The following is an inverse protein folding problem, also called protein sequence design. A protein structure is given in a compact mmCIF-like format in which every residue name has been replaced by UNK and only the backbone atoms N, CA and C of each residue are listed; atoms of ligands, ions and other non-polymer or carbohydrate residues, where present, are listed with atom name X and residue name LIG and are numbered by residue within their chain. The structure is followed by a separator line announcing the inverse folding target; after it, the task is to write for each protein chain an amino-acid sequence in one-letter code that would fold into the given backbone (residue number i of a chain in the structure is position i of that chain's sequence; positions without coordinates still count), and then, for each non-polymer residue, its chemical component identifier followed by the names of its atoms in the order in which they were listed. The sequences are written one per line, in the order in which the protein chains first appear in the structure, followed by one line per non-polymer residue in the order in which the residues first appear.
data_IF_195460516222
#
_entry.id   IF_195460516222
#
_cell.length_a   1.000
_cell.length_b   1.000
_cell.length_c   1.000
_cell.angle_alpha   90.00
_cell.angle_beta   90.00
_cell.angle_gamma   90.00
#
_symmetry.space_group_name_H-M   'P 1'
#
loop_
_entity.id
_entity.type
_entity.pdbx_description
1 polymer ?
#
# COMPACT_ATOMS: atom_id res chain seq x y z
N UNK A 1 -9.41 -55.90 6.93
CA UNK A 1 -8.88 -54.82 6.31
C UNK A 1 -10.13 -54.01 5.42
N UNK A 2 -9.57 -52.64 4.57
CA UNK A 2 -10.20 -51.71 4.28
C UNK A 2 -10.08 -51.97 2.50
N UNK A 3 -11.26 -51.88 1.93
CA UNK A 3 -11.11 -50.89 1.01
C UNK A 3 -12.34 -50.41 1.16
N UNK A 4 -12.70 -48.55 0.98
CA UNK A 4 -12.46 -48.30 -0.35
C UNK A 4 -13.68 -48.57 -1.86
N UNK A 5 -13.91 -47.50 -2.62
CA UNK A 5 -14.26 -46.22 -2.65
C UNK A 5 -15.80 -46.13 -2.50
N UNK A 6 -17.00 -45.03 -2.87
CA UNK A 6 -16.53 -43.73 -3.22
C UNK A 6 -17.56 -42.75 -3.59
N UNK A 7 -17.59 -41.58 -3.73
CA UNK A 7 -18.44 -40.61 -4.05
C UNK A 7 -18.06 -38.94 -4.25
N UNK A 8 -18.71 -38.67 -4.76
CA UNK A 8 -18.11 -37.49 -6.28
C UNK A 8 -17.42 -36.23 -5.18
N UNK A 9 -16.40 -35.98 -6.29
CA UNK A 9 -14.97 -34.57 -5.80
C UNK A 9 -16.24 -33.64 -6.51
N UNK A 10 -16.42 -32.27 -5.59
CA UNK A 10 -16.59 -31.34 -5.65
C UNK A 10 -15.40 -30.24 -5.30
N UNK A 11 -14.71 -30.13 -5.72
CA UNK A 11 -13.51 -29.11 -5.75
C UNK A 11 -13.90 -27.61 -6.53
N UNK A 12 -14.34 -27.19 -5.78
CA UNK A 12 -14.53 -25.71 -6.38
C UNK A 12 -12.87 -24.93 -5.58
N UNK A 13 -12.16 -24.99 -6.40
CA UNK A 13 -10.95 -24.51 -6.73
C UNK A 13 -11.41 -22.90 -5.69
N UNK A 14 -11.08 -22.91 -4.63
CA UNK A 14 -10.81 -21.54 -3.85
C UNK A 14 -9.62 -21.56 -3.80
N UNK A 15 -8.45 -20.80 -4.54
CA UNK A 15 -7.07 -20.53 -4.45
C UNK A 15 -6.29 -19.90 -3.13
N UNK A 16 -5.88 -20.25 -2.80
CA UNK A 16 -5.63 -19.80 -1.18
C UNK A 16 -4.97 -18.78 -1.10
N UNK A 17 -5.84 -17.85 0.15
CA UNK A 17 -5.35 -16.39 0.27
C UNK A 17 -4.13 -17.00 1.44
N UNK A 18 -3.45 -17.86 1.53
CA UNK A 18 -2.66 -18.40 2.56
C UNK A 18 -1.33 -18.90 2.11
N UNK A 19 -1.25 -17.63 1.18
CA UNK A 19 0.28 -18.56 1.02
C UNK A 19 1.40 -17.78 1.33
N UNK A 20 1.37 -16.53 1.75
CA UNK A 20 2.06 -15.33 2.64
C UNK A 20 3.04 -15.66 3.81
N UNK A 21 2.45 -17.02 4.25
CA UNK A 21 2.92 -16.83 5.79
C UNK A 21 4.43 -17.90 5.77
N UNK A 22 4.54 -18.61 4.69
CA UNK A 22 4.83 -20.44 4.51
C UNK A 22 6.75 -20.05 4.60
N UNK A 23 7.24 -19.84 5.39
CA UNK A 23 8.58 -20.43 5.90
C UNK A 23 8.87 -18.72 6.77
N UNK A 24 8.19 -17.79 7.78
CA UNK A 24 8.30 -17.30 8.28
C UNK A 24 8.45 -17.60 10.00
N UNK A 25 9.03 -18.75 10.00
CA UNK A 25 9.54 -19.51 11.12
C UNK A 25 11.01 -19.92 11.89
N UNK A 26 11.51 -18.78 10.68
CA UNK A 26 13.32 -18.58 10.83
C UNK A 26 13.50 -16.96 10.70
N UNK A 27 14.51 -16.77 11.03
CA UNK A 27 15.37 -15.63 9.97
C UNK A 27 16.46 -16.15 8.88
N UNK A 28 16.71 -15.19 8.00
CA UNK A 28 16.97 -15.84 7.03
C UNK A 28 18.70 -15.98 7.29
N UNK A 29 19.35 -16.95 7.11
CA UNK A 29 20.76 -16.83 7.69
C UNK A 29 22.00 -16.01 6.83
N UNK A 30 21.44 -16.01 5.51
CA UNK A 30 22.44 -15.89 4.54
C UNK A 30 21.51 -14.02 4.37
N UNK A 31 20.69 -13.93 4.66
CA UNK A 31 20.06 -12.22 4.47
C UNK A 31 20.99 -11.06 5.00
N UNK A 32 21.56 -9.99 4.62
CA UNK A 32 22.12 -8.96 4.77
C UNK A 32 21.37 -7.65 4.53
N UNK A 33 21.90 -6.63 5.20
CA UNK A 33 20.94 -5.07 4.65
C UNK A 33 22.16 -4.29 5.58
N UNK A 34 22.37 -2.91 4.90
CA UNK A 34 22.82 -1.96 5.35
C UNK A 34 21.97 -1.01 6.63
N UNK A 35 23.26 -0.24 7.15
CA UNK A 35 23.50 0.33 7.93
C UNK A 35 22.47 2.20 7.78
N UNK A 36 21.29 2.47 8.04
CA UNK A 36 20.97 3.91 7.64
C UNK A 36 21.94 5.13 7.60
N UNK A 37 22.86 4.44 8.76
CA UNK A 37 23.37 5.90 9.58
C UNK A 37 24.88 5.77 8.63
N UNK A 38 25.40 4.96 8.02
CA UNK A 38 26.59 4.89 6.93
C UNK A 38 26.68 4.45 5.81
N UNK A 39 25.33 3.77 5.34
CA UNK A 39 25.30 2.58 4.12
C UNK A 39 25.92 2.06 3.45
N UNK A 40 26.87 1.75 3.82
CA UNK A 40 28.17 0.87 4.23
C UNK A 40 28.13 -0.67 5.01
N UNK A 41 27.95 -0.15 6.69
CA UNK A 41 28.00 -1.59 7.17
C UNK A 41 26.97 -2.97 6.94
N UNK A 42 27.16 -3.63 6.08
CA UNK A 42 26.90 -4.65 5.94
C UNK A 42 26.32 -5.80 7.45
N UNK A 43 25.12 -5.81 7.73
CA UNK A 43 24.80 -6.91 9.28
C UNK A 43 23.50 -7.71 8.68
N UNK A 44 23.41 -8.76 9.42
CA UNK A 44 22.84 -10.09 9.51
C UNK A 44 21.67 -9.40 10.63
N UNK A 45 20.59 -10.60 10.80
CA UNK A 45 18.97 -10.38 11.24
C UNK A 45 19.72 -10.23 12.71
N UNK A 46 20.53 -11.25 13.21
CA UNK A 46 21.40 -10.83 15.01
C UNK A 46 21.43 -9.74 15.18
N UNK A 47 21.95 -8.66 14.54
CA UNK A 47 22.41 -7.39 14.68
C UNK A 47 20.70 -6.55 16.08
N UNK A 48 19.73 -6.67 15.01
CA UNK A 48 18.56 -6.33 15.55
C UNK A 48 18.39 -6.60 16.94
N UNK A 49 19.37 -7.80 17.54
CA UNK A 49 19.08 -8.41 18.94
C UNK A 49 20.79 -8.37 19.83
N UNK A 50 21.20 -8.30 19.06
CA UNK A 50 22.92 -8.54 19.91
C UNK A 50 23.23 -7.24 20.78
N UNK A 51 22.44 -6.38 20.85
CA UNK A 51 22.72 -5.29 21.88
C UNK A 51 20.98 -4.98 22.59
N UNK A 52 20.99 -4.90 24.22
CA UNK A 52 19.46 -4.62 24.65
C UNK A 52 19.62 -3.57 24.72
N UNK A 53 20.25 -2.28 25.08
CA UNK A 53 20.57 -0.72 24.82
C UNK A 53 19.65 -0.41 23.83
N UNK A 54 19.92 -0.98 22.72
CA UNK A 54 19.80 -0.78 21.48
C UNK A 54 18.47 -1.22 20.55
N UNK A 55 17.98 -2.10 21.15
CA UNK A 55 17.49 -3.67 20.84
C UNK A 55 16.06 -2.65 20.41
N UNK A 56 15.44 -1.89 21.03
CA UNK A 56 13.71 -1.43 20.70
C UNK A 56 13.89 0.00 19.63
N UNK A 57 15.34 0.61 19.48
CA UNK A 57 15.54 1.44 18.44
C UNK A 57 15.84 0.79 17.33
N UNK A 58 16.72 -0.35 16.53
CA UNK A 58 17.17 -1.29 16.07
C UNK A 58 15.71 -2.01 15.68
N UNK A 59 14.95 -2.53 16.25
CA UNK A 59 13.97 -3.17 15.74
C UNK A 59 12.57 -2.14 15.19
N UNK A 60 12.63 -0.75 15.84
CA UNK A 60 11.56 0.52 14.89
C UNK A 60 11.99 0.86 14.34
N UNK A 61 13.47 0.91 13.69
CA UNK A 61 13.84 1.53 12.48
C UNK A 61 13.99 0.44 11.26
N UNK A 62 14.32 -0.89 11.59
CA UNK A 62 15.03 -1.67 10.73
C UNK A 62 13.95 -2.60 10.42
N UNK A 63 12.89 -2.91 11.42
CA UNK A 63 12.53 -3.78 11.01
C UNK A 63 11.08 -3.76 9.88
N UNK A 64 10.92 -2.59 9.68
CA UNK A 64 9.58 -2.25 8.66
C UNK A 64 9.82 -2.35 7.29
N UNK A 65 11.29 -2.84 7.24
CA UNK A 65 11.98 -3.03 5.86
C UNK A 65 12.44 -4.67 5.90
N UNK A 66 12.33 -5.07 6.62
CA UNK A 66 13.57 -6.54 7.15
C UNK A 66 12.36 -7.36 7.69
N UNK A 67 11.06 -7.41 7.99
CA UNK A 67 10.20 -8.48 8.67
C UNK A 67 10.25 -9.79 7.82
N UNK A 68 9.90 -9.49 6.96
CA UNK A 68 9.73 -10.86 6.28
C UNK A 68 11.01 -11.89 5.85
N UNK A 69 12.64 -11.03 6.12
CA UNK A 69 13.88 -11.89 6.13
C UNK A 69 13.99 -12.18 7.32
N UNK A 70 14.05 -11.35 8.23
CA UNK A 70 14.25 -10.94 9.84
C UNK A 70 12.70 -11.50 10.96
N UNK A 71 12.07 -12.46 10.58
CA UNK A 71 10.66 -12.36 11.47
C UNK A 71 10.79 -12.71 12.60
N UNK A 72 11.43 -13.34 13.43
CA UNK A 72 12.17 -13.88 14.21
C UNK A 72 12.82 -12.54 15.35
N UNK A 73 14.01 -12.26 14.79
CA UNK A 73 14.35 -10.81 15.18
C UNK A 73 13.92 -9.75 15.34
N UNK A 74 12.69 -9.42 14.45
CA UNK A 74 11.72 -8.47 14.47
C UNK A 74 10.59 -8.88 15.53
N UNK A 75 10.22 -9.71 15.31
CA UNK A 75 9.51 -10.47 16.13
C UNK A 75 7.69 -10.17 15.51
N UNK A 76 7.82 -10.22 14.21
CA UNK A 76 6.82 -10.59 13.50
C UNK A 76 5.81 -11.47 13.05
N UNK A 77 4.40 -11.15 13.49
CA UNK A 77 3.44 -12.52 13.65
C UNK A 77 2.49 -11.97 12.48
N UNK A 78 2.97 -13.47 11.69
CA UNK A 78 1.72 -13.52 10.15
C UNK A 78 0.39 -13.55 10.26
N UNK A 79 -0.22 -12.05 10.61
CA UNK A 79 -1.31 -12.45 10.84
C UNK A 79 -2.26 -12.25 9.70
N UNK A 80 -2.96 -13.95 9.33
CA UNK A 80 -4.10 -13.82 8.61
C UNK A 80 -5.15 -13.44 8.48
N UNK A 81 -5.81 -11.80 8.06
CA UNK A 81 -6.88 -11.65 8.03
C UNK A 81 -7.86 -12.88 7.51
N UNK A 82 -8.30 -13.57 8.20
CA UNK A 82 -9.78 -14.21 7.78
C UNK A 82 -10.54 -13.30 8.10
N UNK A 83 -11.62 -13.26 7.28
CA UNK A 83 -12.96 -12.33 7.27
C UNK A 83 -14.14 -13.08 8.61
N UNK A 84 -14.36 -12.02 9.55
CA UNK A 84 -15.13 -12.35 10.64
C UNK A 84 -16.44 -12.84 10.26
N UNK A 85 -17.07 -13.84 10.04
CA UNK A 85 -18.44 -14.05 10.05
C UNK A 85 -19.19 -13.59 10.64
N UNK A 86 -20.10 -12.61 10.50
CA UNK A 86 -20.99 -11.83 12.02
C UNK A 86 -22.01 -12.63 12.12
N UNK A 87 -22.25 -14.17 13.49
CA UNK A 87 -23.43 -14.96 13.38
C UNK A 87 -24.48 -13.23 13.79
N UNK A 88 -25.29 -13.97 13.42
CA UNK A 88 -27.07 -12.90 13.82
C UNK A 88 -28.27 -13.41 14.15
N UNK A 89 -28.40 -13.71 15.26
CA UNK A 89 -29.63 -14.48 15.94
C UNK A 89 -30.00 -14.33 16.88
N UNK A 90 -30.08 -12.52 17.21
CA UNK A 90 -32.01 -12.29 17.80
C UNK A 90 -32.31 -12.69 19.32
N UNK A 91 -33.46 -12.32 19.72
CA UNK A 91 -33.63 -11.72 21.35
C UNK A 91 -34.66 -12.53 21.79
N UNK A 92 -34.80 -11.87 23.73
CA UNK A 92 -35.84 -12.02 24.02
C UNK A 92 -36.00 -11.03 25.45
N UNK A 93 -36.81 -10.66 25.55
CA UNK A 93 -37.77 -10.00 26.84
C UNK A 93 -36.55 -9.57 28.47
N UNK A 94 -37.18 -8.82 29.26
CA UNK A 94 -38.08 -7.92 29.47
C UNK A 94 -37.82 -6.76 30.83
N UNK A 95 -38.79 -6.33 31.28
CA UNK A 95 -38.83 -4.34 31.22
C UNK A 95 -38.73 -3.61 32.59
N UNK A 96 -38.83 -2.72 32.05
CA UNK A 96 -39.51 -1.41 33.15
C UNK A 96 -39.52 -1.11 34.55
N UNK A 97 -38.89 -0.09 35.12
CA UNK A 97 -39.45 1.04 35.41
C UNK A 97 -38.43 2.27 35.17
N UNK A 98 -39.08 3.73 35.56
CA UNK A 98 -39.87 4.56 35.83
C UNK A 98 -39.87 6.12 35.14
N UNK A 99 -40.34 6.86 35.12
CA UNK A 99 -40.30 7.79 33.75
C UNK A 99 -39.85 9.65 34.43
N UNK A 100 -39.31 10.19 34.43
CA UNK A 100 -39.67 11.61 34.75
C UNK A 100 -40.25 12.51 33.44
N UNK A 101 -40.30 13.32 33.55
CA UNK A 101 -41.04 14.35 32.59
C UNK A 101 -40.17 15.54 32.24
N UNK A 102 -39.84 16.07 31.06
CA UNK A 102 -39.96 17.67 31.01
C UNK A 102 -39.55 17.67 29.59
N UNK A 103 -40.56 18.17 28.37
CA UNK A 103 -40.45 18.40 27.20
C UNK A 103 -40.37 19.62 26.35
N UNK A 104 -39.39 20.94 26.07
CA UNK A 104 -38.56 21.86 26.02
C UNK A 104 -38.44 21.94 24.57
N UNK A 105 -39.89 22.81 23.84
CA UNK A 105 -39.30 23.47 22.67
C UNK A 105 -37.69 23.81 21.95
N UNK A 106 -37.49 23.55 21.09
CA UNK A 106 -37.79 24.06 19.72
C UNK A 106 -37.25 22.69 18.58
N UNK A 107 -38.08 22.61 17.85
CA UNK A 107 -37.41 21.72 16.11
C UNK A 107 -37.23 22.66 15.44
N UNK A 108 -35.99 22.53 15.19
CA UNK A 108 -35.23 23.32 13.88
C UNK A 108 -35.13 22.71 12.69
N UNK A 109 -35.89 23.20 12.20
CA UNK A 109 -35.80 22.19 10.28
C UNK A 109 -34.60 22.09 9.75
N UNK A 110 -34.36 20.86 9.57
CA UNK A 110 -33.28 20.92 8.16
C UNK A 110 -32.23 19.78 8.51
N UNK A 111 -33.10 18.60 8.19
CA UNK A 111 -32.10 17.15 7.52
C UNK A 111 -31.26 17.55 6.23
N UNK A 112 -30.33 18.23 6.32
CA UNK A 112 -29.63 18.60 4.79
C UNK A 112 -28.73 17.45 4.25
N UNK A 113 -29.75 17.08 3.49
CA UNK A 113 -29.57 15.39 2.83
C UNK A 113 -28.06 15.83 2.08
N UNK A 114 -26.88 15.76 2.73
CA UNK A 114 -25.82 15.20 1.73
C UNK A 114 -26.15 13.65 1.18
N UNK A 115 -25.60 13.81 -0.37
CA UNK A 115 -26.12 13.03 -1.02
C UNK A 115 -24.85 11.97 -0.75
N UNK A 116 -24.83 10.86 0.15
CA UNK A 116 -24.12 10.02 0.87
C UNK A 116 -24.16 8.86 -1.00
N UNK A 117 -22.84 9.77 -1.85
CA UNK A 117 -22.46 8.72 -2.63
C UNK A 117 -21.42 9.31 -3.57
N UNK A 118 -19.96 8.86 -2.85
CA UNK A 118 -19.27 8.77 -3.42
C UNK A 118 -18.95 7.94 -4.07
N UNK A 119 -18.17 8.31 -5.35
CA UNK A 119 -18.18 7.64 -6.88
C UNK A 119 -17.50 6.51 -6.95
N UNK A 120 -18.72 5.07 -7.15
CA UNK A 120 -18.27 4.07 -6.61
C UNK A 120 -17.19 3.47 -7.68
N UNK A 121 -16.46 3.52 -7.32
CA UNK A 121 -14.72 2.93 -7.98
C UNK A 121 -14.98 4.29 -8.95
N UNK A 122 -13.61 4.75 -9.37
CA UNK A 122 -13.25 4.60 -10.78
C UNK A 122 -13.12 3.26 -11.97
N UNK A 123 -13.59 4.19 -13.13
CA UNK A 123 -13.60 3.20 -14.36
C UNK A 123 -12.25 2.03 -13.96
N UNK A 124 -12.02 0.97 -13.72
CA UNK A 124 -11.07 0.04 -14.23
C UNK A 124 -11.31 -0.34 -15.13
N UNK A 125 -10.70 0.38 -16.30
CA UNK A 125 -10.13 -0.18 -17.29
C UNK A 125 -9.38 -1.21 -17.35
N UNK A 126 -9.01 -2.34 -18.37
CA UNK A 126 -8.10 -2.73 -18.63
C UNK A 126 -7.05 -2.64 -17.67
N UNK A 127 -6.07 -3.03 -17.06
CA UNK A 127 -4.51 -2.94 -16.35
C UNK A 127 -3.62 -2.72 -17.83
N UNK A 128 -3.19 -1.55 -18.11
CA UNK A 128 -2.48 -1.23 -19.25
C UNK A 128 -1.31 -0.40 -19.35
N UNK A 129 -0.01 -0.89 -19.82
CA UNK A 129 0.96 -0.16 -19.93
C UNK A 129 0.91 1.36 -20.78
N UNK A 130 1.04 2.31 -20.64
CA UNK A 130 1.07 3.73 -21.38
C UNK A 130 1.78 3.53 -22.64
N UNK A 131 1.14 3.44 -23.88
CA UNK A 131 1.58 4.07 -25.23
C UNK A 131 2.21 5.03 -25.41
N UNK A 132 2.19 6.18 -24.38
CA UNK A 132 2.40 7.35 -24.92
C UNK A 132 3.20 8.33 -23.70
N UNK A 133 3.58 7.10 -22.54
CA UNK A 133 4.63 7.79 -21.84
C UNK A 133 6.02 7.41 -22.24
N UNK A 134 6.98 8.20 -22.12
CA UNK A 134 8.16 8.30 -22.24
C UNK A 134 9.15 9.03 -21.23
N UNK A 135 9.91 8.26 -20.83
CA UNK A 135 10.69 9.22 -20.23
C UNK A 135 12.87 8.72 -20.06
N UNK A 136 13.10 9.99 -19.57
CA UNK A 136 14.99 9.80 -20.22
C UNK A 136 15.63 8.64 -19.30
N UNK A 137 16.05 7.90 -19.65
CA UNK A 137 17.10 6.80 -19.16
C UNK A 137 18.32 7.41 -18.71
N UNK A 138 19.23 6.69 -17.22
CA UNK A 138 20.31 7.12 -17.10
C UNK A 138 21.66 7.06 -18.35
N UNK A 139 21.34 6.69 -19.60
CA UNK A 139 22.22 7.20 -20.70
C UNK A 139 22.03 8.26 -21.09
N UNK A 140 20.66 9.13 -21.64
CA UNK A 140 20.31 10.13 -22.08
C UNK A 140 19.14 9.82 -23.26
N UNK A 141 18.89 8.32 -23.41
CA UNK A 141 18.13 7.97 -24.19
C UNK A 141 16.23 7.85 -23.83
N UNK A 142 15.32 8.62 -24.72
CA UNK A 142 14.49 8.39 -24.23
C UNK A 142 14.12 6.97 -24.29
N UNK A 143 12.85 6.65 -23.45
CA UNK A 143 12.42 5.32 -23.18
C UNK A 143 10.89 4.51 -23.32
N UNK A 144 10.32 3.73 -23.30
CA UNK A 144 9.11 3.84 -23.14
C UNK A 144 9.08 2.11 -21.95
N UNK A 145 7.88 2.34 -21.70
CA UNK A 145 7.69 0.53 -20.64
C UNK A 145 7.90 -0.90 -21.58
N UNK A 146 8.03 -0.58 -23.17
CA UNK A 146 8.27 -2.03 -23.92
C UNK A 146 9.80 -1.83 -23.61
N UNK A 147 10.93 -0.43 -23.70
CA UNK A 147 12.12 -0.81 -23.39
C UNK A 147 12.57 -1.44 -22.10
N UNK A 148 11.38 -1.53 -21.30
CA UNK A 148 11.58 -2.52 -19.81
C UNK A 148 12.49 -3.44 -19.92
N UNK A 149 11.49 -4.20 -20.83
CA UNK A 149 11.61 -5.86 -21.21
C UNK A 149 12.18 -6.19 -22.93
N UNK A 150 13.03 -5.61 -23.52
CA UNK A 150 13.56 -5.20 -24.46
C UNK A 150 14.32 -6.13 -24.66
N UNK A 151 15.28 -6.27 -23.95
CA UNK A 151 16.55 -6.46 -23.79
C UNK A 151 16.35 -7.81 -22.18
N UNK A 152 16.27 -9.02 -22.37
CA UNK A 152 16.06 -10.19 -21.82
C UNK A 152 17.69 -10.17 -20.62
N UNK A 153 18.71 -9.90 -20.99
CA UNK A 153 19.77 -10.24 -20.40
C UNK A 153 19.94 -8.49 -19.13
N UNK A 154 18.95 -7.32 -19.28
CA UNK A 154 18.97 -6.43 -18.87
C UNK A 154 17.87 -6.46 -17.98
N UNK A 155 16.22 -6.70 -18.61
CA UNK A 155 15.24 -6.34 -18.12
C UNK A 155 15.43 -6.17 -16.60
N UNK A 156 15.71 -7.36 -15.80
CA UNK A 156 15.42 -7.71 -14.77
C UNK A 156 16.01 -6.18 -13.90
N UNK A 157 17.29 -5.99 -13.94
CA UNK A 157 17.80 -4.85 -13.63
C UNK A 157 16.88 -3.35 -14.27
N UNK A 158 16.73 -3.10 -14.74
CA UNK A 158 15.61 -2.42 -15.64
C UNK A 158 14.02 -1.89 -14.93
N UNK A 159 13.54 -2.98 -14.28
CA UNK A 159 12.21 -3.45 -13.82
C UNK A 159 12.89 -3.03 -12.40
N UNK A 160 13.88 -3.54 -11.73
CA UNK A 160 14.51 -3.00 -10.13
C UNK A 160 14.84 -1.68 -10.44
N UNK A 161 15.53 -1.11 -11.24
CA UNK A 161 15.68 0.31 -10.92
C UNK A 161 14.12 1.24 -11.18
N UNK A 162 13.73 0.99 -12.50
CA UNK A 162 12.98 2.15 -12.92
C UNK A 162 11.34 1.68 -12.61
N UNK A 163 10.64 0.43 -11.75
CA UNK A 163 9.86 0.41 -11.46
C UNK A 163 9.27 0.85 -9.79
N UNK A 164 10.44 1.30 -9.30
CA UNK A 164 10.48 1.90 -8.21
C UNK A 164 9.97 3.15 -8.24
N UNK A 165 10.12 3.89 -9.33
CA UNK A 165 10.17 5.02 -9.59
C UNK A 165 8.49 5.35 -9.99
N UNK A 166 8.10 5.78 -9.25
CA UNK A 166 6.40 6.34 -8.67
C UNK A 166 5.77 6.60 -10.15
N UNK A 167 6.48 7.46 -10.77
CA UNK A 167 5.61 7.95 -12.61
C UNK A 167 6.26 6.52 -13.54
N UNK A 168 7.00 5.61 -13.43
CA UNK A 168 6.81 4.97 -13.73
C UNK A 168 6.08 3.43 -14.11
N UNK A 169 5.87 3.20 -12.61
CA UNK A 169 5.27 2.30 -11.91
C UNK A 169 3.69 2.61 -12.45
N UNK A 170 3.20 3.65 -11.97
CA UNK A 170 1.80 4.25 -12.53
C UNK A 170 1.59 4.24 -14.04
N UNK A 171 2.55 4.51 -15.32
CA UNK A 171 2.51 4.36 -16.29
C UNK A 171 2.42 2.81 -16.79
N UNK A 172 3.83 2.30 -16.34
CA UNK A 172 4.13 0.85 -16.34
C UNK A 172 3.24 -0.15 -15.96
N UNK A 173 2.08 -0.19 -15.64
CA UNK A 173 1.25 -1.24 -14.25
C UNK A 173 1.46 -2.85 -15.18
N UNK A 174 1.20 -3.20 -16.26
CA UNK A 174 1.57 -4.72 -16.49
C UNK A 174 2.84 -5.12 -16.47
N UNK A 175 4.44 -3.97 -17.10
CA UNK A 175 5.72 -4.40 -16.91
C UNK A 175 6.14 -4.35 -15.72
N UNK A 176 5.34 -2.90 -14.50
CA UNK A 176 6.00 -3.42 -13.72
C UNK A 176 5.63 -4.33 -12.28
N UNK A 177 4.22 -5.08 -13.27
CA UNK A 177 3.70 -5.85 -12.07
C UNK A 177 2.13 -5.40 -10.92
N UNK A 178 2.50 -4.01 -11.30
CA UNK A 178 1.72 -3.24 -10.08
C UNK A 178 0.02 -2.77 -10.54
N UNK A 179 -0.68 -3.76 -11.48
CA UNK A 179 -1.88 -3.55 -12.01
C UNK A 179 -2.80 -3.78 -11.01
N UNK A 180 -2.68 -4.21 -9.70
CA UNK A 180 -3.45 -4.13 -8.44
C UNK A 180 -3.29 -2.70 -7.37
N UNK A 181 -2.45 -2.30 -7.87
CA UNK A 181 -2.65 -0.78 -7.33
C UNK A 181 -3.22 0.32 -8.44
N UNK A 182 -4.31 1.00 -7.42
CA UNK A 182 -4.72 1.87 -8.10
C UNK A 182 -4.80 3.24 -8.31
N UNK A 183 -4.38 3.96 -9.22
CA UNK A 183 -3.91 4.73 -9.52
C UNK A 183 -5.08 6.25 -9.08
N UNK A 184 -5.28 6.05 -7.72
CA UNK A 184 -5.93 7.20 -6.86
C UNK A 184 -4.99 8.86 -5.69
N UNK A 185 -4.88 9.29 -5.60
CA UNK A 185 -4.59 9.83 -4.55
C UNK A 185 -5.22 9.34 -2.91
N UNK A 186 -4.13 9.14 -2.52
CA UNK A 186 -4.31 8.86 -0.64
C UNK A 186 -5.17 9.78 0.16
N UNK A 187 -6.42 10.18 -0.12
CA UNK A 187 -7.65 11.06 0.75
C UNK A 187 -7.42 10.88 2.05
N UNK A 188 -6.12 10.11 3.02
CA UNK A 188 -5.88 10.42 4.18
C UNK A 188 -4.90 11.17 4.46
N UNK A 189 -3.63 10.97 3.40
CA UNK A 189 -2.19 11.63 3.23
C UNK A 189 -2.09 13.40 3.09
N UNK A 190 -1.20 13.70 3.70
CA UNK A 190 -0.83 14.89 3.88
C UNK A 190 0.71 15.12 3.59
N UNK A 191 0.58 16.25 3.08
CA UNK A 191 1.70 17.10 2.41
C UNK A 191 2.35 18.09 3.79
N UNK A 192 3.74 17.90 4.31
CA UNK A 192 3.66 18.81 5.04
C UNK A 192 4.92 19.97 4.49
N UNK A 193 4.21 21.05 4.18
CA UNK A 193 4.55 22.13 3.69
C UNK A 193 5.79 22.68 4.77
N UNK A 194 6.99 22.21 4.56
CA UNK A 194 8.37 22.79 5.59
C UNK A 194 8.41 24.45 5.86
N UNK A 195 8.12 25.18 4.48
CA UNK A 195 8.62 26.39 4.62
C UNK A 195 6.81 27.46 5.08
N UNK A 196 6.14 26.58 5.97
CA UNK A 196 4.73 27.31 5.74
C UNK A 196 4.09 26.75 7.20
N UNK A 197 5.05 25.54 7.94
CA UNK A 197 4.02 24.88 8.99
C UNK A 197 2.46 23.94 9.26
N UNK A 198 2.08 23.83 7.51
CA UNK A 198 0.87 23.81 7.41
C UNK A 198 1.02 22.27 6.48
N UNK A 199 -0.20 21.85 6.96
CA UNK A 199 -0.65 20.59 5.77
C UNK A 199 -1.03 20.82 4.84
N UNK A 200 -1.36 20.39 3.86
CA UNK A 200 -2.00 20.22 2.54
C UNK A 200 -2.35 18.58 1.51
N UNK A 201 -3.56 18.32 1.08
CA UNK A 201 -3.67 16.95 1.01
C UNK A 201 -3.62 16.97 -0.63
N UNK A 202 -3.36 16.00 -1.30
CA UNK A 202 -2.79 15.71 -2.49
C UNK A 202 -3.14 16.51 -3.60
N UNK A 203 -4.40 17.21 -3.85
CA UNK A 203 -4.96 17.89 -4.42
C UNK A 203 -4.64 19.32 -4.22
N UNK A 204 -4.10 19.60 -3.44
CA UNK A 204 -3.31 20.80 -3.01
C UNK A 204 -2.49 21.08 -4.12
N UNK A 205 -1.68 19.93 -5.23
CA UNK A 205 -0.67 19.76 -5.90
C UNK A 205 -1.67 20.63 -6.86
N UNK A 206 -2.26 20.10 -7.80
CA UNK A 206 -2.64 20.27 -8.64
C UNK A 206 -3.99 21.36 -8.47
N UNK A 207 -4.21 22.33 -7.60
CA UNK A 207 -5.26 23.13 -7.17
C UNK A 207 -5.07 24.10 -7.86
N UNK A 208 -4.31 24.61 -8.72
CA UNK A 208 -3.65 25.84 -9.00
C UNK A 208 -2.65 25.64 -10.39
N UNK A 209 -3.20 25.64 -11.67
CA UNK A 209 -2.26 25.33 -12.61
C UNK A 209 -0.96 25.91 -13.28
N UNK A 210 -1.27 27.46 -12.65
CA UNK A 210 -0.01 28.39 -13.21
C UNK A 210 1.08 27.95 -11.71
N UNK A 211 0.71 27.38 -10.80
CA UNK A 211 2.21 26.43 -9.44
C UNK A 211 2.10 25.19 -9.64
N UNK A 212 1.10 24.35 -10.90
CA UNK A 212 1.09 23.18 -11.00
C UNK A 212 1.91 22.79 -11.28
N UNK A 213 2.63 22.95 -12.35
CA UNK A 213 3.96 22.08 -12.60
C UNK A 213 5.23 22.45 -11.29
N UNK A 214 5.32 23.41 -11.07
CA UNK A 214 6.60 24.06 -10.07
C UNK A 214 6.02 23.04 -8.47
N UNK A 215 4.70 22.80 -8.34
CA UNK A 215 4.08 21.84 -7.60
C UNK A 215 4.47 20.47 -7.43
N UNK A 216 4.31 19.97 -8.78
CA UNK A 216 4.91 18.29 -8.93
C UNK A 216 6.35 18.46 -9.33
N UNK A 217 6.81 19.20 -9.62
CA UNK A 217 8.54 19.42 -9.78
C UNK A 217 9.01 19.58 -8.39
N UNK A 218 8.50 20.14 -7.29
CA UNK A 218 8.60 19.81 -5.58
C UNK A 218 8.74 18.69 -4.97
N UNK A 219 7.70 17.86 -5.24
CA UNK A 219 6.75 16.93 -4.59
C UNK A 219 6.54 15.67 -5.12
N UNK A 220 6.53 15.50 -6.07
CA UNK A 220 6.26 14.24 -6.71
C UNK A 220 7.23 13.12 -6.98
N UNK A 221 8.36 13.87 -6.55
CA UNK A 221 9.53 12.31 -6.60
C UNK A 221 9.70 11.88 -4.93
N UNK A 222 8.59 12.08 -3.87
CA UNK A 222 8.64 11.90 -2.73
C UNK A 222 6.82 11.56 -2.41
N UNK A 223 5.96 12.40 -2.97
CA UNK A 223 4.65 12.40 -2.53
C UNK A 223 4.02 11.50 -3.70
N UNK A 224 4.92 11.15 -4.74
CA UNK A 224 4.14 10.44 -5.86
C UNK A 224 3.09 9.17 -5.31
N UNK A 225 3.62 8.40 -4.64
CA UNK A 225 3.41 7.02 -4.37
C UNK A 225 1.73 7.42 -3.83
N UNK A 226 1.91 8.63 -2.78
CA UNK A 226 0.81 8.76 -2.12
C UNK A 226 -0.36 9.76 -2.94
N UNK A 227 0.17 10.29 -4.29
CA UNK A 227 -0.26 11.39 -4.85
C UNK A 227 -0.51 11.73 -6.12
N UNK A 228 -0.94 9.94 -6.61
CA UNK A 228 -0.16 9.55 -8.23
C UNK A 228 -1.17 10.32 -9.20
N UNK A 229 -2.51 10.78 -8.68
CA UNK A 229 -3.40 11.36 -9.65
C UNK A 229 -3.26 13.10 -9.70
N UNK A 230 -2.77 13.66 -8.14
CA UNK A 230 -2.21 14.89 -8.36
C UNK A 230 -1.05 15.33 -8.76
N UNK A 231 -0.01 14.37 -8.92
CA UNK A 231 1.07 14.53 -9.52
C UNK A 231 0.93 13.58 -11.19
N UNK A 232 -0.25 13.22 -11.61
CA UNK A 232 -0.61 13.02 -13.15
C UNK A 232 0.02 11.45 -13.41
N UNK A 233 0.86 11.11 -12.69
CA UNK A 233 1.26 9.52 -13.01
C UNK A 233 0.27 8.60 -13.37
N UNK A 234 -0.88 9.04 -13.44
CA UNK A 234 -2.02 7.90 -13.93
C UNK A 234 -2.17 8.50 -15.22
N UNK A 235 -2.36 7.58 -16.17
CA UNK A 235 -2.93 7.68 -17.83
C UNK A 235 -4.29 7.76 -17.97
#
# INVERSE_FOLDING_TARGET
MIPLLFFSLVVLLFQDANASCKGLDMDDPNYQFTLFHDNKTLVKCSWLTENDDKLSNRKTTYCPYVELHCPISCNYVCTTKAPIQTPTSRPSSMPSTSPTKLPTISPTKGPTKFPSKAPTNAPTGPCADSSTYEWTNDLGNTVDCAWLTKNSKQSRQRIERWCEEANVSFACPITCETCTISCVDDATYKISLMNKKKDVFCSWISSNGVKEAQRRNMYCDKEGDRCPKSCGFCP
#
